data_IF_753694087024
#
_entry.id   IF_753694087024
#
_cell.length_a   1.000
_cell.length_b   1.000
_cell.length_c   1.000
_cell.angle_alpha   90.00
_cell.angle_beta   90.00
_cell.angle_gamma   90.00
#
_symmetry.space_group_name_H-M   'P 1'
#
loop_
_entity.id
_entity.type
_entity.pdbx_description
1 polymer ?
#
# COMPACT_ATOMS: atom_id res chain seq x y z
N UNK A 1 -39.11 -38.72 59.42
CA UNK A 1 -38.37 -38.30 60.35
C UNK A 1 -37.12 -37.73 59.03
N UNK A 2 -37.12 -36.39 58.76
CA UNK A 2 -36.54 -35.58 58.00
C UNK A 2 -35.47 -34.27 58.27
N UNK A 3 -34.57 -35.18 58.15
CA UNK A 3 -33.15 -34.48 58.22
C UNK A 3 -32.67 -33.58 57.18
N UNK A 4 -33.15 -31.95 57.45
CA UNK A 4 -32.56 -30.83 56.70
C UNK A 4 -30.61 -30.90 56.79
N UNK A 5 -30.06 -31.06 55.42
CA UNK A 5 -28.78 -30.71 55.77
C UNK A 5 -28.77 -29.28 54.68
N UNK A 6 -28.44 -27.92 55.95
CA UNK A 6 -28.02 -26.78 55.29
C UNK A 6 -27.04 -26.72 54.66
N UNK A 7 -26.49 -26.25 53.28
CA UNK A 7 -25.29 -26.18 53.12
C UNK A 7 -24.94 -24.83 52.72
N UNK A 8 -23.98 -24.12 54.00
CA UNK A 8 -23.57 -22.72 53.86
C UNK A 8 -22.74 -22.81 52.76
N UNK A 9 -22.77 -21.93 51.61
CA UNK A 9 -22.04 -21.45 50.47
C UNK A 9 -20.97 -20.07 51.44
N UNK A 10 -20.02 -20.40 51.36
CA UNK A 10 -19.04 -19.61 51.90
C UNK A 10 -18.41 -18.53 50.51
N UNK A 11 -18.92 -17.07 50.50
CA UNK A 11 -18.63 -16.08 49.45
C UNK A 11 -17.23 -15.75 49.93
N UNK A 12 -16.48 -15.73 48.81
CA UNK A 12 -14.81 -15.55 49.33
C UNK A 12 -15.23 -13.81 48.69
N UNK A 13 -14.35 -13.31 49.73
CA UNK A 13 -14.42 -11.82 48.94
C UNK A 13 -13.14 -11.51 47.86
N UNK A 14 -13.80 -10.83 46.92
CA UNK A 14 -13.77 -10.44 45.95
C UNK A 14 -12.31 -9.26 46.04
N UNK A 15 -11.26 -9.22 46.20
CA UNK A 15 -10.09 -7.99 46.45
C UNK A 15 -10.31 -6.98 45.18
N UNK A 16 -10.37 -5.45 45.44
CA UNK A 16 -10.46 -4.74 44.40
C UNK A 16 -9.21 -4.55 43.58
N UNK A 17 -8.74 -5.18 42.82
CA UNK A 17 -7.57 -4.56 41.54
C UNK A 17 -7.68 -3.54 41.18
N UNK A 18 -6.98 -2.63 41.89
CA UNK A 18 -6.45 -1.17 42.29
C UNK A 18 -5.62 -1.05 40.91
N UNK A 19 -5.54 -0.64 39.96
CA UNK A 19 -5.05 -0.48 38.32
C UNK A 19 -4.58 0.98 39.03
N UNK A 20 -3.58 1.28 39.49
CA UNK A 20 -2.50 2.06 39.83
C UNK A 20 -2.09 2.71 38.50
N UNK A 21 -3.24 4.00 37.91
CA UNK A 21 -2.47 4.56 36.86
C UNK A 21 -1.58 5.83 37.85
N UNK A 22 0.09 4.71 37.48
CA UNK A 22 0.73 6.46 37.48
C UNK A 22 1.15 7.19 36.19
N UNK A 23 -0.28 8.00 36.68
CA UNK A 23 -0.10 8.97 34.98
C UNK A 23 1.11 10.02 35.45
N UNK A 24 2.04 9.62 35.03
CA UNK A 24 3.44 10.64 35.39
C UNK A 24 3.24 11.96 34.28
N UNK A 25 3.26 13.19 35.20
CA UNK A 25 2.99 14.48 34.59
C UNK A 25 4.30 14.78 33.28
N UNK A 26 3.70 14.69 32.16
CA UNK A 26 4.30 15.06 30.85
C UNK A 26 4.31 16.26 30.60
N UNK A 27 5.70 16.72 31.56
CA UNK A 27 6.19 18.07 31.18
C UNK A 27 6.08 18.67 29.78
N UNK A 28 5.42 19.59 29.31
CA UNK A 28 5.37 20.19 28.18
C UNK A 28 6.75 20.30 27.08
N UNK A 29 8.14 19.57 27.23
CA UNK A 29 9.08 19.59 26.59
C UNK A 29 8.77 20.12 25.61
N UNK A 30 9.26 20.72 24.42
CA UNK A 30 9.14 20.69 23.03
C UNK A 30 8.89 19.44 22.17
N UNK A 31 7.72 19.35 21.54
CA UNK A 31 7.54 18.27 21.50
C UNK A 31 7.46 18.14 19.92
N UNK A 32 8.58 18.61 19.26
CA UNK A 32 8.53 18.45 18.06
C UNK A 32 9.31 16.84 17.64
N UNK A 33 8.41 16.34 16.67
CA UNK A 33 8.60 14.68 16.23
C UNK A 33 10.27 14.90 15.58
N UNK A 34 10.71 14.06 16.40
CA UNK A 34 12.13 13.63 15.85
C UNK A 34 12.03 13.54 14.15
N UNK A 35 13.67 13.74 13.54
CA UNK A 35 13.71 13.99 12.32
C UNK A 35 13.53 12.56 11.60
N UNK A 36 13.07 12.08 10.34
CA UNK A 36 12.79 10.59 9.57
C UNK A 36 14.58 10.84 9.10
N UNK A 37 14.95 9.78 9.41
CA UNK A 37 16.32 9.46 8.80
C UNK A 37 15.99 8.83 7.09
N UNK A 38 16.32 9.11 6.67
CA UNK A 38 16.44 8.59 5.00
C UNK A 38 17.45 9.78 3.83
N UNK A 39 16.81 9.32 2.42
CA UNK A 39 17.52 10.45 1.73
C UNK A 39 16.66 10.65 0.28
N UNK A 40 16.61 12.01 0.27
CA UNK A 40 15.39 12.16 -0.71
C UNK A 40 15.95 11.51 -2.27
N UNK A 41 15.14 10.76 -2.72
CA UNK A 41 14.97 10.16 -4.03
C UNK A 41 13.90 10.40 -5.38
N UNK A 42 14.04 9.60 -6.41
CA UNK A 42 13.21 10.15 -7.23
C UNK A 42 12.31 9.10 -7.52
N UNK A 43 11.37 9.26 -8.28
CA UNK A 43 10.32 8.12 -7.99
C UNK A 43 9.60 8.41 -9.44
N UNK A 44 9.49 7.49 -10.42
CA UNK A 44 8.54 7.19 -11.52
C UNK A 44 7.14 6.35 -11.72
N UNK A 45 6.06 7.24 -11.86
CA UNK A 45 4.93 6.17 -11.90
C UNK A 45 4.53 5.93 -13.62
N UNK A 46 4.32 4.53 -13.76
CA UNK A 46 4.08 4.05 -15.15
C UNK A 46 2.49 4.53 -15.58
N UNK A 47 1.90 5.29 -15.60
CA UNK A 47 0.45 5.37 -16.31
C UNK A 47 0.35 4.63 -17.62
N UNK A 48 0.16 2.86 -17.68
CA UNK A 48 0.42 2.33 -18.33
C UNK A 48 -0.82 2.14 -19.38
N UNK A 49 -1.16 1.98 -20.56
CA UNK A 49 -2.54 1.78 -21.19
C UNK A 49 -2.47 0.48 -22.07
N UNK A 50 -3.22 0.33 -22.88
CA UNK A 50 -3.29 -0.78 -23.43
C UNK A 50 -3.05 -2.32 -23.17
N UNK A 51 -3.78 -2.28 -21.79
CA UNK A 51 -3.26 -3.66 -21.19
C UNK A 51 -4.94 -4.09 -21.74
N UNK A 52 -4.83 -5.57 -22.75
CA UNK A 52 -5.75 -6.59 -23.27
C UNK A 52 -5.55 -8.10 -22.42
N UNK A 53 -6.46 -9.02 -22.61
CA UNK A 53 -6.25 -10.40 -22.71
C UNK A 53 -4.93 -10.84 -22.75
N UNK A 54 -3.86 -10.43 -24.00
CA UNK A 54 -2.87 -11.04 -24.37
C UNK A 54 -1.53 -10.43 -23.29
N UNK A 55 -1.31 -11.58 -22.28
CA UNK A 55 -0.06 -11.25 -21.11
C UNK A 55 1.04 -10.91 -21.50
N UNK A 56 1.79 -12.07 -22.73
CA UNK A 56 2.90 -11.32 -23.30
C UNK A 56 2.83 -10.04 -23.74
N UNK A 57 2.39 -9.30 -24.26
CA UNK A 57 1.81 -8.36 -24.66
C UNK A 57 2.14 -7.03 -24.35
N UNK A 58 1.08 -8.04 -22.45
CA UNK A 58 1.54 -6.96 -21.36
C UNK A 58 2.28 -6.30 -20.52
N UNK A 59 2.99 -7.72 -20.79
CA UNK A 59 4.70 -7.05 -20.50
C UNK A 59 5.55 -6.71 -21.03
N UNK A 60 5.81 -7.11 -22.50
CA UNK A 60 6.28 -6.17 -23.33
C UNK A 60 6.47 -5.10 -23.00
N UNK A 61 4.73 -4.44 -22.77
CA UNK A 61 4.51 -3.11 -22.45
C UNK A 61 4.65 -2.09 -21.82
N UNK A 62 5.07 -2.97 -20.40
CA UNK A 62 5.52 -2.26 -19.18
C UNK A 62 6.81 -2.29 -19.68
N UNK A 63 7.42 -3.85 -19.69
CA UNK A 63 9.12 -3.73 -19.86
C UNK A 63 9.63 -2.35 -20.78
N UNK A 64 9.00 -2.13 -21.77
CA UNK A 64 9.33 -0.89 -23.06
C UNK A 64 9.30 0.53 -22.01
N UNK A 65 7.77 0.42 -21.08
CA UNK A 65 7.67 2.00 -20.83
C UNK A 65 8.90 2.07 -19.60
N UNK A 66 9.46 0.98 -18.60
CA UNK A 66 10.12 1.01 -17.62
C UNK A 66 11.47 1.47 -18.07
N UNK A 67 11.85 0.83 -19.67
CA UNK A 67 12.95 1.03 -20.48
C UNK A 67 12.98 2.85 -19.88
N UNK A 68 12.02 3.35 -21.61
CA UNK A 68 11.83 4.63 -21.26
C UNK A 68 11.94 5.56 -20.06
N UNK A 69 11.31 5.27 -18.82
CA UNK A 69 11.20 5.86 -17.87
C UNK A 69 12.92 5.88 -17.38
N UNK A 70 13.89 4.74 -17.40
CA UNK A 70 15.07 5.08 -17.34
C UNK A 70 16.02 6.12 -17.84
N UNK A 71 15.49 6.83 -18.87
CA UNK A 71 16.11 7.96 -19.52
C UNK A 71 15.62 8.82 -18.80
N UNK A 72 14.97 8.80 -17.60
CA UNK A 72 14.41 10.47 -17.07
C UNK A 72 14.04 11.71 -17.48
N UNK A 73 12.53 11.23 -18.32
CA UNK A 73 12.27 12.26 -19.49
C UNK A 73 12.86 13.26 -19.76
N UNK A 74 12.28 14.71 -19.84
CA UNK A 74 12.77 15.38 -20.20
C UNK A 74 13.65 16.40 -19.21
N UNK A 75 14.36 16.15 -18.06
CA UNK A 75 15.26 16.09 -17.57
C UNK A 75 16.74 15.07 -17.53
N UNK A 76 16.17 14.22 -18.22
CA UNK A 76 17.37 13.25 -18.24
C UNK A 76 17.70 12.57 -16.69
N UNK A 77 17.62 12.73 -15.56
CA UNK A 77 17.48 12.37 -14.28
C UNK A 77 17.20 11.05 -14.11
N UNK A 78 17.52 9.80 -14.11
CA UNK A 78 17.40 8.73 -13.72
C UNK A 78 16.34 8.33 -12.69
N UNK A 79 15.42 8.02 -12.12
CA UNK A 79 14.58 7.50 -11.12
C UNK A 79 15.17 6.04 -10.22
N UNK A 80 15.19 6.21 -9.19
CA UNK A 80 15.39 5.76 -8.21
C UNK A 80 14.62 4.38 -7.87
N UNK A 81 13.28 4.69 -8.21
CA UNK A 81 12.22 3.92 -7.86
C UNK A 81 10.88 3.91 -9.21
N UNK A 82 10.47 2.87 -9.60
CA UNK A 82 9.94 2.64 -10.69
C UNK A 82 8.72 2.36 -9.88
N UNK A 83 7.07 2.59 -10.55
CA UNK A 83 5.96 2.19 -9.92
C UNK A 83 4.69 1.41 -11.33
N UNK A 84 4.66 0.44 -11.45
CA UNK A 84 3.99 -0.01 -12.51
C UNK A 84 2.19 0.04 -11.75
N UNK A 85 1.08 0.22 -12.11
CA UNK A 85 -0.12 0.41 -11.70
C UNK A 85 -0.97 -1.11 -11.41
N UNK A 86 -2.05 -1.03 -10.77
CA UNK A 86 -2.54 -2.41 -10.71
C UNK A 86 -3.09 -3.42 -11.86
N UNK A 87 -3.17 -4.58 -11.89
CA UNK A 87 -3.13 -5.89 -12.58
C UNK A 87 -2.80 -5.33 -13.86
N UNK A 88 -1.80 -5.10 -13.85
CA UNK A 88 -0.98 -4.26 -15.47
C UNK A 88 -0.69 -5.52 -16.03
N UNK A 89 -0.45 -6.68 -15.93
CA UNK A 89 -0.19 -8.09 -16.50
C UNK A 89 -1.56 -8.52 -17.45
N UNK A 90 -3.03 -8.12 -17.02
CA UNK A 90 -4.00 -8.89 -17.56
C UNK A 90 -5.12 -7.81 -17.73
N UNK A 91 -6.46 -8.69 -17.85
CA UNK A 91 -7.67 -7.86 -17.72
C UNK A 91 -8.16 -7.39 -16.70
N UNK A 92 -8.53 -6.04 -16.28
CA UNK A 92 -9.14 -6.14 -15.02
C UNK A 92 -10.46 -6.72 -14.72
N UNK A 93 -10.49 -8.01 -14.33
CA UNK A 93 -12.31 -8.69 -14.45
C UNK A 93 -11.69 -9.76 -13.13
N UNK A 94 -13.07 -9.77 -12.68
CA UNK A 94 -13.32 -10.81 -11.66
C UNK A 94 -13.06 -12.35 -12.49
N UNK A 95 -14.12 -12.39 -13.10
CA UNK A 95 -13.99 -13.63 -14.01
C UNK A 95 -11.96 -13.76 -14.39
N UNK A 96 -11.80 -13.17 -14.72
CA UNK A 96 -10.40 -13.49 -15.75
C UNK A 96 -9.11 -13.94 -14.90
N UNK A 97 -9.22 -13.09 -13.14
CA UNK A 97 -8.49 -13.42 -12.25
C UNK A 97 -7.13 -14.67 -12.44
N UNK A 98 -8.26 -15.67 -11.97
CA UNK A 98 -7.74 -17.21 -11.91
C UNK A 98 -6.80 -17.62 -13.41
N UNK A 99 -7.80 -16.73 -14.12
CA UNK A 99 -6.66 -17.79 -15.78
C UNK A 99 -5.45 -16.69 -16.01
N UNK A 100 -4.94 -16.09 -15.37
CA UNK A 100 -4.11 -15.07 -15.31
C UNK A 100 -2.61 -14.97 -14.54
N UNK A 101 -3.64 -15.50 -13.13
CA UNK A 101 -2.78 -15.66 -11.62
C UNK A 101 -1.54 -16.76 -11.98
N UNK A 102 -0.23 -16.45 -11.29
CA UNK A 102 0.57 -16.55 -10.80
C UNK A 102 1.86 -17.26 -9.72
N UNK A 103 2.27 -17.94 -9.68
CA UNK A 103 2.75 -18.42 -8.36
C UNK A 103 3.90 -17.48 -8.07
N UNK A 104 3.77 -17.07 -6.67
CA UNK A 104 4.88 -15.89 -6.52
C UNK A 104 5.33 -16.62 -5.54
N UNK A 105 6.71 -16.99 -5.48
CA UNK A 105 7.72 -17.87 -4.51
C UNK A 105 8.53 -16.54 -3.70
N UNK A 106 7.42 -16.02 -2.46
CA UNK A 106 8.23 -15.25 -1.57
C UNK A 106 7.79 -15.77 -0.14
N UNK A 107 8.69 -16.07 1.04
CA UNK A 107 8.43 -16.27 2.03
C UNK A 107 9.31 -15.15 3.18
N UNK A 108 8.24 -14.66 3.38
CA UNK A 108 8.53 -13.01 4.00
C UNK A 108 9.36 -13.33 5.50
N UNK A 109 9.76 -15.05 6.12
CA UNK A 109 10.15 -15.51 7.20
C UNK A 109 12.16 -15.70 6.63
N UNK A 110 12.06 -15.69 5.67
CA UNK A 110 13.75 -15.28 5.03
C UNK A 110 14.38 -14.28 4.03
N UNK A 111 15.16 -13.85 4.63
CA UNK A 111 15.96 -12.36 4.19
C UNK A 111 15.97 -12.34 2.57
N UNK A 112 15.65 -11.27 1.94
CA UNK A 112 16.03 -11.23 0.82
C UNK A 112 17.27 -11.91 -0.24
N UNK A 113 18.10 -12.24 0.71
CA UNK A 113 19.46 -12.96 0.09
C UNK A 113 18.82 -14.18 -0.14
N UNK A 114 18.12 -14.94 0.77
CA UNK A 114 17.54 -16.55 0.22
C UNK A 114 16.30 -16.37 0.08
N UNK A 115 15.56 -15.27 -0.48
CA UNK A 115 14.07 -15.94 -1.33
C UNK A 115 15.12 -16.89 -2.47
N UNK A 116 14.36 -17.91 -3.27
CA UNK A 116 14.52 -18.67 -3.88
C UNK A 116 14.18 -17.82 -5.50
N UNK A 117 15.62 -17.70 -6.24
CA UNK A 117 15.80 -17.21 -7.87
C UNK A 117 14.80 -18.46 -8.55
N UNK A 118 14.71 -19.61 -8.08
CA UNK A 118 14.34 -20.81 -8.66
C UNK A 118 12.86 -20.50 -9.31
N UNK A 119 12.87 -20.78 -10.58
CA UNK A 119 11.57 -20.89 -11.49
C UNK A 119 10.49 -18.98 -11.18
N UNK A 120 10.98 -18.11 -10.94
CA UNK A 120 10.12 -17.25 -11.38
C UNK A 120 9.24 -17.13 -12.46
N UNK A 121 7.98 -16.81 -12.16
CA UNK A 121 6.96 -16.82 -13.26
C UNK A 121 6.99 -15.66 -14.40
N UNK A 122 6.66 -15.99 -15.75
CA UNK A 122 6.81 -15.13 -16.65
C UNK A 122 6.54 -13.50 -16.25
N UNK A 123 5.48 -12.84 -15.37
CA UNK A 123 5.39 -11.61 -14.82
C UNK A 123 6.68 -11.47 -13.83
N UNK A 124 6.93 -12.08 -13.01
CA UNK A 124 8.28 -12.01 -12.28
C UNK A 124 9.82 -11.62 -12.62
N UNK A 125 9.97 -12.71 -13.68
CA UNK A 125 11.05 -12.96 -14.61
C UNK A 125 11.07 -11.90 -15.38
N UNK A 126 10.28 -10.98 -15.66
CA UNK A 126 10.38 -9.58 -16.62
C UNK A 126 10.36 -8.75 -15.79
N UNK A 127 9.97 -8.37 -14.29
CA UNK A 127 9.95 -7.47 -13.48
C UNK A 127 11.36 -7.44 -12.94
N UNK A 128 11.71 -8.88 -12.96
CA UNK A 128 13.19 -8.98 -11.90
C UNK A 128 14.35 -8.45 -12.91
N UNK A 129 14.14 -8.85 -14.09
CA UNK A 129 15.23 -8.30 -15.20
C UNK A 129 15.18 -6.85 -15.48
N UNK A 130 13.67 -6.15 -15.54
CA UNK A 130 13.59 -5.03 -15.60
C UNK A 130 14.44 -3.86 -14.12
N UNK A 131 14.33 -4.69 -12.98
CA UNK A 131 14.46 -3.84 -11.96
C UNK A 131 16.18 -3.56 -12.43
N UNK A 132 16.59 -5.10 -12.24
CA UNK A 132 18.05 -4.84 -12.71
C UNK A 132 18.60 -4.44 -13.41
N UNK A 133 18.12 -3.98 -14.71
CA UNK A 133 18.36 -3.37 -16.26
C UNK A 133 18.41 -2.09 -16.09
N UNK A 134 17.34 -1.69 -14.99
CA UNK A 134 17.28 0.18 -14.63
C UNK A 134 18.06 0.07 -13.76
N UNK A 135 18.70 -0.95 -12.94
CA UNK A 135 19.26 -0.52 -11.57
C UNK A 135 18.47 0.74 -10.43
N UNK A 136 17.57 0.60 -10.71
CA UNK A 136 16.20 0.61 -9.56
C UNK A 136 15.32 0.11 -8.86
N UNK A 137 15.02 0.20 -7.72
CA UNK A 137 13.99 -0.04 -6.51
C UNK A 137 12.34 -0.61 -8.02
N UNK A 138 11.99 -1.40 -7.83
CA UNK A 138 10.77 -1.60 -8.62
C UNK A 138 9.58 -2.28 -8.04
N UNK A 139 8.42 -1.34 -7.94
CA UNK A 139 7.12 -1.88 -7.17
C UNK A 139 6.48 -2.31 -8.12
N UNK A 140 6.40 -3.65 -8.86
CA UNK A 140 5.99 -4.33 -9.91
C UNK A 140 4.67 -4.32 -10.21
N UNK A 141 3.64 -3.25 -9.86
CA UNK A 141 2.03 -2.85 -10.03
C UNK A 141 1.45 -3.96 -9.23
N UNK A 142 0.23 -4.66 -10.00
CA UNK A 142 0.15 -5.48 -8.97
C UNK A 142 -0.56 -6.86 -10.17
N UNK A 143 -0.29 -8.30 -9.41
CA UNK A 143 -1.04 -9.02 -10.94
C UNK A 143 -2.04 -9.95 -9.54
N UNK A 144 -2.35 -10.89 -10.49
CA UNK A 144 -3.48 -12.24 -9.98
C UNK A 144 -2.01 -13.29 -9.13
N UNK A 145 -2.34 -13.41 -7.91
CA UNK A 145 -1.26 -14.57 -7.13
C UNK A 145 -2.17 -15.52 -7.12
N UNK A 146 -1.79 -16.83 -7.30
CA UNK A 146 -1.85 -18.23 -7.03
C UNK A 146 -0.94 -19.04 -5.94
N UNK A 147 -1.29 -18.65 -4.39
CA UNK A 147 -1.34 -19.19 -3.60
C UNK A 147 -1.69 -20.71 -3.52
N UNK A 148 -0.23 -21.05 -2.60
CA UNK A 148 -0.23 -22.73 -2.62
C UNK A 148 -1.85 -23.34 -2.10
N UNK A 149 -2.58 -23.07 -1.16
CA UNK A 149 -3.75 -23.52 -0.93
C UNK A 149 -4.98 -22.93 -1.95
N UNK A 150 -4.77 -22.68 -2.97
CA UNK A 150 -5.34 -22.71 -4.26
C UNK A 150 -6.42 -21.21 -4.48
N UNK A 151 -5.80 -20.16 -3.61
CA UNK A 151 -6.55 -19.12 -3.48
C UNK A 151 -5.99 -18.01 -4.11
N UNK A 152 -6.61 -16.90 -4.53
CA UNK A 152 -6.04 -16.25 -4.99
C UNK A 152 -6.07 -15.08 -4.55
N UNK A 153 -4.82 -14.09 -5.02
CA UNK A 153 -4.78 -12.89 -4.11
C UNK A 153 -4.56 -12.28 -5.41
N UNK A 154 -4.83 -10.49 -5.07
CA UNK A 154 -4.04 -9.26 -5.47
C UNK A 154 -2.40 -8.77 -5.34
N UNK A 155 -1.22 -8.90 -5.59
CA UNK A 155 -0.28 -9.13 -5.05
C UNK A 155 0.23 -8.20 -5.63
N UNK A 156 1.02 -7.70 -4.98
CA UNK A 156 2.03 -5.96 -5.62
C UNK A 156 3.56 -7.03 -5.50
N UNK A 157 3.95 -7.47 -5.71
CA UNK A 157 5.84 -7.81 -5.80
C UNK A 157 6.50 -6.45 -6.04
N UNK A 158 8.30 -6.48 -4.95
CA UNK A 158 8.75 -5.45 -5.11
C UNK A 158 9.81 -6.13 -5.52
N UNK A 159 10.86 -5.28 -6.25
CA UNK A 159 11.80 -5.91 -6.39
C UNK A 159 12.98 -4.95 -6.45
N UNK A 160 14.64 -5.04 -5.21
CA UNK A 160 16.08 -4.23 -5.11
C UNK A 160 16.14 -4.27 -7.09
N UNK A 161 17.00 -2.96 -6.52
CA UNK A 161 17.74 -2.84 -8.23
C UNK A 161 18.61 -3.59 -8.28
N UNK A 162 19.07 -4.82 -7.83
CA UNK A 162 19.74 -6.06 -8.25
C UNK A 162 18.69 -6.79 -8.58
N UNK A 163 17.55 -7.04 -9.02
CA UNK A 163 16.33 -7.80 -9.06
C UNK A 163 16.22 -8.80 -8.47
N UNK A 164 16.39 -8.33 -7.10
CA UNK A 164 15.83 -9.70 -5.94
C UNK A 164 13.96 -9.30 -5.54
N UNK A 165 13.17 -10.43 -5.53
CA UNK A 165 12.17 -9.76 -5.20
C UNK A 165 12.26 -10.06 -3.29
N UNK A 166 11.94 -8.57 -2.89
CA UNK A 166 12.29 -8.24 -1.22
C UNK A 166 10.76 -8.06 -0.53
N UNK A 167 10.20 -7.56 -1.34
CA UNK A 167 8.57 -7.36 -0.40
C UNK A 167 7.35 -8.25 -1.32
N UNK A 168 6.28 -8.31 -0.80
CA UNK A 168 4.82 -8.82 -1.40
C UNK A 168 4.09 -8.49 -0.63
N UNK A 169 3.42 -7.57 -1.11
CA UNK A 169 1.88 -6.96 -0.51
C UNK A 169 0.95 -7.66 -1.07
N UNK A 170 -0.08 -8.42 -0.76
CA UNK A 170 -1.41 -9.14 -0.72
C UNK A 170 -2.28 -7.87 -0.54
N UNK A 171 -3.20 -7.39 -1.58
CA UNK A 171 -4.36 -6.29 -1.25
C UNK A 171 -5.47 -7.15 0.32
N UNK A 172 -4.95 -5.77 1.05
CA UNK A 172 -6.01 -6.33 2.18
C UNK A 172 -7.53 -6.19 2.35
N UNK A 173 -7.91 -4.72 1.29
CA UNK A 173 -9.42 -4.71 1.72
C UNK A 173 -9.94 -5.08 0.17
N UNK A 174 -10.39 -6.03 0.10
CA UNK A 174 -11.08 -6.41 -1.80
C UNK A 174 -12.51 -5.26 -1.76
N UNK A 175 -12.30 -4.62 -2.72
CA UNK A 175 -13.11 -3.99 -3.40
C UNK A 175 -14.92 -4.59 -3.80
N UNK A 176 -15.15 -4.71 -2.57
CA UNK A 176 -16.81 -4.90 -2.75
C UNK A 176 -18.15 -3.71 -2.29
N UNK A 177 -18.11 -3.35 -3.83
CA UNK A 177 -19.22 -2.23 -3.75
C UNK A 177 -20.34 -2.43 -4.27
N UNK A 178 -21.89 -2.19 -4.09
CA UNK A 178 -22.35 -2.31 -4.75
C UNK A 178 -23.58 -0.75 -4.82
N UNK A 179 -23.62 -0.13 -5.89
CA UNK A 179 -24.29 0.95 -5.57
C UNK A 179 -25.00 1.09 -6.28
N UNK A 180 -26.70 1.58 -5.73
CA UNK A 180 -27.57 1.17 -6.70
C UNK A 180 -28.31 2.15 -8.30
N UNK A 181 -28.60 1.59 -8.55
CA UNK A 181 -28.60 2.11 -10.02
C UNK A 181 -27.22 2.54 -10.59
N UNK A 182 -26.36 2.03 -9.96
CA UNK A 182 -24.52 2.19 -10.65
C UNK A 182 -24.05 0.75 -11.17
N UNK A 183 -23.21 1.17 -10.51
CA UNK A 183 -21.85 -0.14 -10.27
C UNK A 183 -21.81 -1.31 -9.55
N UNK A 184 -21.92 -2.17 -9.42
CA UNK A 184 -21.75 -3.75 -8.75
C UNK A 184 -20.62 -4.48 -8.87
N UNK A 185 -19.71 -4.45 -8.28
CA UNK A 185 -17.94 -5.06 -8.66
C UNK A 185 -17.88 -5.47 -7.13
N UNK A 186 -17.41 -7.10 -7.52
CA UNK A 186 -17.24 -7.96 -5.91
C UNK A 186 -15.56 -8.64 -6.44
N UNK A 187 -14.90 -8.29 -5.85
CA UNK A 187 -13.45 -8.97 -6.02
C UNK A 187 -13.53 -10.02 -5.09
N UNK A 188 -14.01 -10.19 -3.71
CA UNK A 188 -13.78 -11.07 -2.57
C UNK A 188 -15.02 -12.58 -3.11
N UNK A 189 -15.45 -12.40 -4.74
CA UNK A 189 -16.23 -13.80 -5.42
C UNK A 189 -14.73 -14.46 -5.96
N UNK A 190 -14.03 -13.88 -6.16
CA UNK A 190 -12.47 -14.46 -6.87
C UNK A 190 -10.99 -14.31 -5.86
N UNK A 191 -10.97 -13.27 -5.31
CA UNK A 191 -9.89 -13.02 -4.30
C UNK A 191 -9.74 -13.22 -2.84
N UNK A 192 -8.93 -13.38 -2.58
CA UNK A 192 -8.89 -13.61 -0.98
C UNK A 192 -8.38 -12.03 -0.62
N UNK A 193 -8.44 -11.75 0.48
CA UNK A 193 -7.41 -10.43 1.29
C UNK A 193 -6.45 -10.80 2.34
N UNK A 194 -5.63 -10.06 2.02
CA UNK A 194 -3.96 -10.19 2.72
C UNK A 194 -4.63 -9.95 4.00
N UNK A 195 -3.43 -10.40 5.29
CA UNK A 195 -3.50 -10.27 6.05
C UNK A 195 -2.52 -9.39 6.90
N UNK A 196 -1.52 -8.34 6.06
CA UNK A 196 -0.93 -7.78 6.85
C UNK A 196 -0.32 -6.38 5.94
N UNK A 197 0.38 -5.60 7.07
CA UNK A 197 0.52 -4.05 6.11
C UNK A 197 2.66 -4.64 5.56
N UNK A 198 2.56 -4.68 4.36
CA UNK A 198 3.89 -4.37 3.88
C UNK A 198 4.86 -3.61 4.14
N UNK A 199 5.83 -3.62 4.71
CA UNK A 199 6.76 -2.12 4.54
C UNK A 199 8.27 -3.16 4.55
N UNK A 200 8.50 -2.03 3.22
CA UNK A 200 9.95 -1.87 2.28
C UNK A 200 11.20 -1.37 3.19
N UNK A 201 12.05 -1.55 3.85
CA UNK A 201 13.32 -0.82 3.84
C UNK A 201 14.43 -0.85 2.82
N UNK A 202 14.29 0.20 2.83
CA UNK A 202 15.64 1.04 1.11
C UNK A 202 16.29 2.04 1.80
N UNK A 203 17.76 2.61 1.07
CA UNK A 203 18.85 3.69 1.71
C UNK A 203 17.83 4.88 1.74
N UNK A 204 16.51 4.72 1.19
CA UNK A 204 15.87 6.26 1.21
C UNK A 204 15.09 6.53 2.57
N UNK A 205 14.81 5.06 3.27
CA UNK A 205 14.33 4.83 4.61
C UNK A 205 13.34 4.01 4.20
N UNK A 206 12.16 4.09 5.28
CA UNK A 206 10.97 2.65 5.11
C UNK A 206 9.90 3.46 4.39
N UNK A 207 9.29 2.63 3.43
CA UNK A 207 8.40 2.65 1.97
C UNK A 207 7.20 1.43 2.49
N UNK A 208 6.04 2.07 2.36
CA UNK A 208 4.89 1.15 2.65
C UNK A 208 4.09 1.07 1.49
N UNK A 209 3.77 -0.64 1.15
CA UNK A 209 2.97 -0.50 -0.31
C UNK A 209 1.09 -1.04 0.10
N UNK A 210 0.39 -0.32 -0.39
CA UNK A 210 -1.00 -0.97 -0.34
C UNK A 210 -1.40 -1.13 -1.78
N UNK A 211 -2.57 -1.40 -2.18
CA UNK A 211 -3.37 -1.30 -2.80
C UNK A 211 -4.51 -0.89 -3.47
N UNK A 212 -4.83 0.15 -4.36
CA UNK A 212 -6.03 0.70 -4.99
C UNK A 212 -6.87 0.63 -3.07
N UNK A 213 -8.11 0.29 -3.13
CA UNK A 213 -9.12 -0.05 -2.39
C UNK A 213 -7.95 0.20 -1.02
N UNK A 214 -7.38 -0.20 -0.56
CA UNK A 214 -6.66 -0.14 0.64
C UNK A 214 -6.58 1.48 1.21
N UNK A 215 -6.32 2.35 -0.15
CA UNK A 215 -6.14 3.95 0.46
C UNK A 215 -7.63 4.48 1.13
N UNK A 216 -8.71 3.56 1.36
CA UNK A 216 -10.23 4.14 1.67
C UNK A 216 -9.40 4.08 3.15
N UNK A 217 -8.89 2.92 3.63
CA UNK A 217 -8.86 2.67 5.18
C UNK A 217 -7.64 3.36 5.65
N UNK A 218 -7.82 4.44 6.23
CA UNK A 218 -6.75 5.46 7.16
C UNK A 218 -5.82 4.55 7.77
N UNK A 219 -6.63 3.48 8.68
CA UNK A 219 -5.88 2.50 9.76
C UNK A 219 -4.74 1.73 9.14
N UNK A 220 -4.74 1.12 7.63
CA UNK A 220 -3.36 1.05 7.05
C UNK A 220 -2.43 1.67 6.73
N UNK A 221 -2.72 3.00 6.79
CA UNK A 221 -1.79 4.28 6.34
C UNK A 221 -1.36 4.54 7.73
N UNK A 222 -1.96 4.75 8.74
CA UNK A 222 -1.86 5.08 9.67
C UNK A 222 -1.00 4.59 10.62
N UNK A 223 -0.67 2.76 10.51
CA UNK A 223 -0.78 1.81 10.73
C UNK A 223 0.99 1.74 10.45
N UNK A 224 1.36 2.19 8.69
CA UNK A 224 2.25 1.97 8.24
C UNK A 224 3.35 3.59 8.61
N UNK A 225 2.26 4.64 9.11
CA UNK A 225 3.27 5.79 9.18
C UNK A 225 3.96 5.38 10.92
N UNK A 226 2.99 4.67 11.77
CA UNK A 226 3.87 4.19 12.98
C UNK A 226 5.07 2.98 13.12
N UNK A 227 4.78 2.82 11.96
CA UNK A 227 5.85 1.08 12.07
C UNK A 227 7.04 1.87 12.39
N UNK A 228 7.54 1.09 13.73
CA UNK A 228 9.05 1.06 14.38
C UNK A 228 8.95 2.46 15.04
N UNK A 229 7.89 2.89 15.62
CA UNK A 229 7.46 4.23 16.57
C UNK A 229 8.31 4.28 18.17
N UNK A 230 9.20 3.32 18.67
CA UNK A 230 9.86 3.10 19.75
C UNK A 230 11.01 4.21 19.79
N UNK A 231 11.28 4.86 18.47
CA UNK A 231 12.06 6.40 18.11
C UNK A 231 11.34 7.09 17.16
N UNK A 232 10.02 6.96 16.90
CA UNK A 232 9.68 8.22 16.01
C UNK A 232 9.93 7.38 14.31
N UNK A 233 10.47 6.73 14.18
CA UNK A 233 11.06 6.03 12.53
C UNK A 233 9.93 5.73 11.57
N UNK A 234 8.97 6.41 11.65
CA UNK A 234 7.71 5.23 10.36
C UNK A 234 8.19 5.80 8.91
N UNK A 235 7.14 5.41 8.21
CA UNK A 235 7.55 5.20 6.45
C UNK A 235 7.86 6.90 5.82
N UNK A 236 8.31 7.10 4.98
CA UNK A 236 8.38 8.04 4.41
C UNK A 236 7.74 8.18 3.20
N UNK A 237 6.74 6.98 2.61
CA UNK A 237 6.15 7.04 1.92
C UNK A 237 4.96 6.03 2.15
N UNK A 238 4.13 5.81 1.56
CA UNK A 238 3.38 5.06 1.40
C UNK A 238 2.75 5.03 -0.19
N UNK A 239 3.01 3.95 -1.09
CA UNK A 239 2.47 3.36 -2.74
C UNK A 239 1.20 2.63 -3.05
N UNK A 240 0.50 3.15 -3.70
CA UNK A 240 -0.51 2.66 -4.32
C UNK A 240 -0.88 2.38 -5.53
N UNK A 241 -0.10 1.03 -5.96
CA UNK A 241 -0.97 0.46 -7.50
C UNK A 241 -1.99 0.47 -7.43
N UNK A 242 -2.96 1.41 -7.94
CA UNK A 242 -4.47 1.65 -8.07
C UNK A 242 -5.53 1.62 -9.74
N UNK A 243 -6.10 1.27 -9.60
CA UNK A 243 -7.49 1.02 -10.78
C UNK A 243 -8.81 1.70 -10.06
N UNK A 244 -8.56 3.24 -9.52
CA UNK A 244 -10.34 3.42 -9.42
C UNK A 244 -10.52 3.82 -10.34
N UNK A 245 -12.27 3.32 -10.39
CA UNK A 245 -12.97 3.84 -12.16
C UNK A 245 -13.80 5.15 -12.09
N UNK A 246 -14.08 5.45 -13.15
CA UNK A 246 -14.50 6.82 -13.55
C UNK A 246 -15.80 7.39 -12.73
N UNK A 247 -16.32 6.44 -11.50
CA UNK A 247 -17.67 6.77 -10.92
C UNK A 247 -17.10 7.13 -9.55
N UNK A 248 -16.02 6.42 -8.96
CA UNK A 248 -15.24 6.66 -8.24
C UNK A 248 -14.32 7.94 -7.87
N UNK A 249 -13.05 7.73 -8.89
CA UNK A 249 -12.00 8.55 -9.67
C UNK A 249 -12.39 9.87 -9.33
N UNK A 250 -12.97 10.48 -9.90
CA UNK A 250 -13.69 12.11 -9.39
C UNK A 250 -14.32 12.75 -8.38
N UNK A 251 -14.40 11.62 -7.52
CA UNK A 251 -15.03 11.80 -5.86
C UNK A 251 -13.81 11.96 -5.38
N UNK A 252 -12.95 10.73 -4.89
CA UNK A 252 -12.26 10.31 -3.82
C UNK A 252 -10.40 9.84 -4.07
N UNK A 253 -10.70 10.50 -5.68
CA UNK A 253 -8.93 10.06 -5.86
C UNK A 253 -7.91 11.04 -5.02
N UNK A 254 -8.31 12.06 -5.40
CA UNK A 254 -7.33 13.44 -5.33
C UNK A 254 -7.87 13.87 -3.26
N UNK A 255 -8.86 13.58 -2.88
CA UNK A 255 -9.48 13.59 -1.61
C UNK A 255 -8.62 12.92 -0.40
N UNK A 256 -8.65 11.41 -1.15
CA UNK A 256 -8.27 10.30 -0.33
C UNK A 256 -6.31 10.56 -0.33
N UNK A 257 -5.38 10.86 -1.49
CA UNK A 257 -4.26 10.89 -1.33
C UNK A 257 -4.10 11.74 -0.57
N UNK A 258 -4.73 12.80 -0.50
CA UNK A 258 -4.43 14.23 0.35
C UNK A 258 -4.52 14.13 1.44
N UNK A 259 -5.61 13.37 1.74
CA UNK A 259 -6.55 13.08 3.29
C UNK A 259 -5.10 11.89 4.03
N UNK A 260 -4.46 11.23 3.40
CA UNK A 260 -3.73 10.25 3.79
C UNK A 260 -2.29 10.85 3.94
N UNK A 261 -1.84 11.34 2.77
CA UNK A 261 -0.33 12.83 3.44
C UNK A 261 -0.53 13.26 4.41
N UNK A 262 -1.73 14.14 4.71
CA UNK A 262 -2.11 14.94 6.20
C UNK A 262 -1.81 13.70 7.01
N UNK A 263 -2.72 13.03 6.97
CA UNK A 263 -3.44 12.27 8.25
C UNK A 263 -2.12 11.98 8.74
N UNK A 264 -0.53 11.56 7.63
CA UNK A 264 0.35 10.29 8.68
C UNK A 264 1.45 11.39 8.65
N UNK A 265 1.39 12.37 7.47
CA UNK A 265 2.63 13.48 7.55
C UNK A 265 4.17 12.52 6.54
N UNK A 266 3.77 12.01 5.34
CA UNK A 266 4.67 10.99 4.64
C UNK A 266 3.82 11.32 2.94
N UNK A 267 4.72 11.30 1.90
CA UNK A 267 4.16 11.13 0.86
C UNK A 267 2.96 9.94 0.53
N UNK A 268 2.30 10.17 -0.41
CA UNK A 268 1.41 9.10 -1.04
C UNK A 268 1.75 9.45 -2.51
N UNK A 269 1.90 8.08 -3.04
CA UNK A 269 2.34 7.74 -4.16
C UNK A 269 1.33 6.74 -4.97
N UNK A 270 0.36 7.84 -6.22
CA UNK A 270 -0.75 6.86 -6.34
C UNK A 270 -0.77 6.64 -7.73
N UNK A 271 -0.23 5.05 -8.36
CA UNK A 271 -0.14 4.29 -9.90
C UNK A 271 -1.37 4.25 -10.32
N UNK A 272 -1.64 4.33 -11.11
CA UNK A 272 -3.14 4.12 -11.69
C UNK A 272 -2.38 3.72 -13.51
N UNK A 273 -3.73 2.71 -14.26
CA UNK A 273 -3.56 2.13 -15.77
C UNK A 273 -4.11 3.74 -16.34
N UNK A 274 -3.49 4.10 -17.22
CA UNK A 274 -4.11 4.78 -18.27
C UNK A 274 -5.96 4.23 -18.24
N UNK A 275 -6.74 5.54 -18.68
CA UNK A 275 -8.02 5.38 -19.15
C UNK A 275 -7.96 4.56 -20.32
N UNK A 276 -8.79 3.53 -20.51
CA UNK A 276 -8.91 2.63 -21.65
C UNK A 276 -10.06 3.70 -22.21
N UNK A 277 -9.95 4.00 -23.62
CA UNK A 277 -10.93 4.78 -24.52
C UNK A 277 -11.62 3.76 -25.87
N UNK A 278 -11.21 2.40 -25.84
CA UNK A 278 -11.77 1.53 -26.57
C UNK A 278 -12.64 0.13 -25.77
N UNK A 279 -13.69 -0.04 -25.75
CA UNK A 279 -14.18 -1.48 -25.52
C UNK A 279 -15.01 -1.59 -24.24
N UNK A 280 -15.87 -2.32 -23.83
CA UNK A 280 -16.74 -2.35 -22.80
C UNK A 280 -15.75 -2.69 -21.51
N UNK A 281 -14.75 -2.65 -21.32
CA UNK A 281 -13.66 -3.06 -19.93
C UNK A 281 -13.91 -2.01 -18.92
N UNK A 282 -13.23 -2.84 -17.92
CA UNK A 282 -12.97 -1.99 -16.68
C UNK A 282 -12.22 -0.42 -17.10
N UNK A 283 -12.83 0.93 -16.96
CA UNK A 283 -12.48 2.46 -17.62
C UNK A 283 -11.43 2.55 -16.30
N UNK A 284 -10.40 2.77 -16.27
CA UNK A 284 -9.46 3.33 -14.83
C UNK A 284 -9.58 4.88 -15.06
N UNK A 285 -9.51 5.57 -13.81
CA UNK A 285 -9.70 7.03 -13.85
C UNK A 285 -8.25 7.97 -14.66
N UNK A 286 -7.21 6.83 -14.18
CA UNK A 286 -5.93 7.93 -14.24
C UNK A 286 -5.28 8.92 -13.32
N UNK A 287 -5.11 9.92 -13.68
CA UNK A 287 -4.68 10.63 -12.81
C UNK A 287 -3.09 10.28 -11.94
N UNK A 288 -2.26 9.03 -12.45
CA UNK A 288 -1.42 8.58 -11.35
C UNK A 288 -0.63 10.17 -10.74
N UNK A 289 -0.33 10.27 -9.53
CA UNK A 289 0.34 11.23 -8.92
C UNK A 289 0.67 11.44 -7.79
N UNK A 290 1.37 12.24 -7.09
CA UNK A 290 2.03 11.99 -6.00
C UNK A 290 1.96 13.73 -5.16
N UNK A 291 1.38 13.28 -3.86
CA UNK A 291 1.25 13.92 -2.98
C UNK A 291 2.07 13.76 -1.62
N UNK A 292 2.67 15.26 -1.32
CA UNK A 292 3.66 15.61 -0.28
C UNK A 292 2.69 15.37 1.23
N UNK A 293 3.61 15.98 2.31
CA UNK A 293 3.17 15.89 3.83
C UNK A 293 1.60 16.76 4.27
N UNK A 294 2.51 17.56 3.40
CA UNK A 294 1.38 18.91 3.50
C UNK A 294 -0.24 18.70 2.87
N UNK A 295 -0.37 17.68 2.10
CA UNK A 295 -1.43 17.35 1.28
C UNK A 295 -1.48 18.21 -0.27
N UNK A 296 -0.18 18.85 -0.68
CA UNK A 296 -0.34 19.65 -2.16
C UNK A 296 0.51 18.06 -2.94
N UNK A 297 -0.70 18.36 -4.06
CA UNK A 297 -0.42 17.08 -5.15
C UNK A 297 1.21 17.77 -6.13
N UNK A 298 1.74 17.45 -5.78
CA UNK A 298 3.07 18.11 -6.61
C UNK A 298 3.58 17.86 -7.72
N UNK A 299 2.62 16.26 -8.41
CA UNK A 299 3.02 16.13 -9.77
C UNK A 299 1.51 14.84 -9.98
N UNK A 300 0.74 15.21 -11.15
CA UNK A 300 0.07 14.24 -11.16
C UNK A 300 0.25 14.48 -13.19
N UNK A 301 -0.57 13.15 -13.38
CA UNK A 301 -0.72 13.31 -15.30
C UNK A 301 -2.52 13.33 -15.28
N UNK A 302 -2.70 13.29 -16.25
CA UNK A 302 -4.38 13.22 -16.87
C UNK A 302 -4.74 11.55 -17.18
N UNK A 303 -5.74 11.62 -17.77
CA UNK A 303 -6.26 10.17 -18.30
C UNK A 303 -5.58 9.48 -19.01
N UNK A 304 -4.63 9.83 -19.53
CA UNK A 304 -3.43 9.12 -20.87
C UNK A 304 -2.68 8.41 -20.43
N UNK A 305 -2.34 7.74 -21.25
CA UNK A 305 -0.63 6.94 -21.37
C UNK A 305 0.35 7.91 -20.81
N UNK A 306 1.47 7.40 -19.76
CA UNK A 306 2.17 8.59 -19.45
C UNK A 306 3.10 7.82 -19.04
N UNK A 307 4.67 8.54 -17.93
CA UNK A 307 5.23 8.74 -17.22
C UNK A 307 5.70 9.96 -16.59
N UNK A 308 4.71 9.68 -15.44
CA UNK A 308 5.62 11.22 -14.20
C UNK A 308 6.59 10.82 -13.15
N UNK A 309 6.98 11.95 -13.61
CA UNK A 309 8.41 11.70 -12.48
C UNK A 309 8.10 13.04 -10.93
N UNK A 310 8.45 12.39 -9.62
CA UNK A 310 8.56 13.34 -9.20
C UNK A 310 9.81 13.47 -7.77
N UNK A 311 10.43 14.09 -7.38
CA UNK A 311 11.05 14.23 -6.27
C UNK A 311 10.66 13.92 -4.58
N UNK A 312 10.69 12.62 -4.15
CA UNK A 312 10.16 12.31 -2.42
C UNK A 312 11.52 13.00 -1.75
N UNK A 313 11.10 14.41 -1.27
CA UNK A 313 12.18 15.39 -0.38
C UNK A 313 11.90 15.23 1.19
N UNK A 314 12.84 14.67 1.28
CA UNK A 314 13.09 14.19 3.05
C UNK A 314 12.32 15.74 4.14
N UNK A 315 13.23 16.74 3.51
CA UNK A 315 13.32 18.29 4.21
C UNK A 315 11.95 18.91 4.00
N UNK A 316 11.06 18.26 3.20
CA UNK A 316 9.22 18.39 3.13
C UNK A 316 8.68 17.17 4.60
N UNK A 317 8.80 16.23 4.50
CA UNK A 317 8.83 16.05 5.30
C UNK A 317 8.99 16.27 6.91
N UNK A 318 10.32 16.52 7.12
CA UNK A 318 10.47 16.86 8.47
C UNK A 318 10.00 18.24 8.87
N UNK A 319 9.88 19.51 8.01
CA UNK A 319 9.14 20.70 7.88
C UNK A 319 7.65 20.41 8.51
N UNK A 320 7.18 19.59 7.94
CA UNK A 320 6.23 19.19 8.17
C UNK A 320 5.50 18.53 9.56
N UNK A 321 6.58 17.53 9.81
CA UNK A 321 6.39 17.28 11.07
C UNK A 321 7.29 18.10 12.37
N UNK A 322 7.98 18.29 11.85
CA UNK A 322 8.27 19.60 13.27
C UNK A 322 7.09 20.61 13.60
N UNK A 323 6.20 21.34 12.16
CA UNK A 323 5.62 22.80 12.07
C UNK A 323 4.43 22.24 13.02
N UNK A 324 3.47 20.80 12.32
CA UNK A 324 2.39 20.38 12.92
C UNK A 324 2.62 19.01 13.23
N UNK A 325 2.95 18.87 14.55
CA UNK A 325 3.24 17.25 15.04
C UNK A 325 1.97 16.53 15.58
N UNK A 326 1.67 16.73 14.67
CA UNK A 326 0.55 15.31 14.65
C UNK A 326 0.91 13.63 14.86
N UNK A 327 1.87 13.44 14.48
CA UNK A 327 2.56 12.23 14.55
C UNK A 327 2.86 11.81 16.30
N UNK A 328 3.34 12.58 17.09
CA UNK A 328 3.78 12.64 18.32
C UNK A 328 2.48 13.38 19.01
N UNK A 329 1.20 14.24 18.68
CA UNK A 329 0.26 14.58 19.63
C UNK A 329 -0.87 13.13 20.11
N UNK A 330 -0.75 12.75 18.96
CA UNK A 330 -1.61 11.73 19.23
C UNK A 330 -2.35 11.08 20.62
N UNK A 331 -3.30 11.12 20.93
CA UNK A 331 -4.00 10.61 22.03
C UNK A 331 -4.54 9.06 22.43
N UNK A 332 -3.22 8.05 21.75
CA UNK A 332 -3.74 6.80 22.29
C UNK A 332 -4.82 6.83 23.76
N UNK A 333 -4.19 7.12 24.60
CA UNK A 333 -4.86 6.74 26.00
C UNK A 333 -6.00 7.46 25.84
N UNK A 334 -6.84 7.98 24.71
CA UNK A 334 -7.99 8.47 24.69
C UNK A 334 -8.69 7.50 23.76
N UNK A 335 -8.04 7.13 23.07
CA UNK A 335 -8.79 6.26 21.44
C UNK A 335 -9.23 5.17 22.20
N UNK A 336 -10.29 4.82 22.57
CA UNK A 336 -10.73 3.11 22.69
C UNK A 336 -10.54 2.34 21.38
N UNK A 337 -10.46 0.80 21.69
CA UNK A 337 -10.01 -0.12 20.52
C UNK A 337 -11.27 0.36 19.57
N UNK A 338 -10.86 0.35 18.44
CA UNK A 338 -11.64 0.98 16.85
C UNK A 338 -12.07 0.19 16.91
N UNK A 339 -11.68 -1.71 17.32
CA UNK A 339 -12.29 -3.05 16.78
C UNK A 339 -13.28 -2.89 18.03
N UNK A 340 -14.38 -2.50 17.68
CA UNK A 340 -15.62 -2.98 18.57
C UNK A 340 -16.17 -4.86 18.23
N UNK A 341 -15.53 -5.13 18.87
CA UNK A 341 -16.01 -6.77 19.21
C UNK A 341 -17.50 -6.85 19.06
N UNK A 342 -18.08 -7.39 18.60
CA UNK A 342 -19.18 -8.30 18.76
C UNK A 342 -19.65 -8.55 20.44
N UNK A 343 -19.73 -8.41 20.74
CA UNK A 343 -20.50 -8.63 21.64
C UNK A 343 -21.23 -9.83 21.37
N UNK A 344 -21.01 -11.00 21.87
CA UNK A 344 -21.65 -12.04 21.33
C UNK A 344 -22.68 -12.29 22.31
N UNK A 345 -23.98 -11.85 21.51
CA UNK A 345 -25.32 -12.14 22.04
C UNK A 345 -25.49 -13.49 22.38
#
# INVERSE_FOLDING_TARGET
MLAHLSRATRKLPIAPFFHSHLSLPRTIASMAAPPIEGKSFRIALIQLGGVGPDKTANLERARVKISEAVKGGTEGRKPDMIVLPEIFNSPYATGSFRQYAERIPFDPSKASSEQAESSLSESLSMLSQAAKDANAWLVGGSIPELAEDDKIYNSSPTFSPDGKLVALHRKVHLFDIDIPGGITFKESETLTGGDHVTILETEFGKIAIGICYDLRFPELAMHAARQGESNGRGCVAMIYPAAFNCTTGPLHWDLLQRARAVDNQFYIVMCSPARATDGDGYKAWGYSGVTDPMGKIVAQLEEKEGILFADIDMDVINKARAGIPVTVQRRFDVYSDVTLRKQDS
#
